data_IF_696492654682
#
_entry.id   IF_696492654682
#
_cell.length_a   1.000
_cell.length_b   1.000
_cell.length_c   1.000
_cell.angle_alpha   90.00
_cell.angle_beta   90.00
_cell.angle_gamma   90.00
#
_symmetry.space_group_name_H-M   'P 1'
#
loop_
_entity.id
_entity.type
_entity.pdbx_description
1 polymer ?
#
# COMPACT_ATOMS: atom_id res chain seq x y z
N UNK A 1 -24.28 -20.62 -14.39
CA UNK A 1 -24.40 -21.12 -14.69
C UNK A 1 -22.78 -22.22 -13.92
N UNK A 2 -22.59 -22.90 -12.58
CA UNK A 2 -21.81 -23.36 -12.18
C UNK A 2 -20.86 -24.37 -12.55
N UNK A 3 -19.92 -24.76 -12.23
CA UNK A 3 -18.69 -25.89 -12.77
C UNK A 3 -17.76 -25.15 -13.83
N UNK A 4 -17.04 -26.00 -15.08
CA UNK A 4 -16.33 -25.56 -15.54
C UNK A 4 -17.05 -25.44 -16.78
N UNK A 5 -18.29 -25.72 -17.41
CA UNK A 5 -19.45 -25.18 -18.58
C UNK A 5 -19.99 -23.93 -18.41
N UNK A 6 -19.19 -22.64 -17.54
CA UNK A 6 -19.64 -21.43 -17.62
C UNK A 6 -19.22 -20.94 -18.92
N UNK A 7 -19.58 -20.02 -19.10
CA UNK A 7 -19.92 -18.88 -20.43
C UNK A 7 -19.39 -17.49 -20.15
N UNK A 8 -18.50 -17.43 -20.99
CA UNK A 8 -17.54 -15.74 -20.58
C UNK A 8 -18.85 -14.92 -20.71
N UNK A 9 -18.58 -13.83 -20.19
CA UNK A 9 -19.36 -12.58 -20.55
C UNK A 9 -18.79 -11.66 -21.55
N UNK A 10 -19.24 -10.90 -22.47
CA UNK A 10 -18.07 -9.50 -23.40
C UNK A 10 -16.92 -9.84 -23.01
N UNK A 11 -17.74 -9.18 -21.21
CA UNK A 11 -15.78 -8.13 -20.79
C UNK A 11 -14.86 -9.62 -20.08
N UNK A 12 -15.39 -10.53 -20.08
CA UNK A 12 -13.95 -11.85 -20.07
C UNK A 12 -13.88 -12.39 -21.09
N UNK A 13 -14.41 -12.23 -22.60
CA UNK A 13 -13.77 -12.64 -23.40
C UNK A 13 -12.75 -12.63 -23.85
N UNK A 14 -12.07 -11.74 -23.57
CA UNK A 14 -10.54 -11.66 -23.81
C UNK A 14 -9.58 -12.80 -23.14
N UNK A 15 -10.44 -13.61 -21.76
CA UNK A 15 -9.38 -14.25 -21.49
C UNK A 15 -10.43 -15.84 -21.76
N UNK A 16 -10.63 -15.82 -22.99
CA UNK A 16 -11.06 -17.77 -23.45
C UNK A 16 -9.89 -18.20 -24.02
N UNK A 17 -9.11 -17.77 -24.14
CA UNK A 17 -7.63 -18.82 -24.44
C UNK A 17 -7.49 -19.30 -23.29
N UNK A 18 -7.47 -18.92 -22.02
CA UNK A 18 -7.40 -19.15 -20.79
C UNK A 18 -8.87 -19.66 -20.08
N UNK A 19 -9.60 -20.07 -20.21
CA UNK A 19 -10.36 -20.68 -19.91
C UNK A 19 -10.76 -21.65 -18.97
N UNK A 20 -9.52 -22.74 -19.14
CA UNK A 20 -9.28 -23.78 -18.63
C UNK A 20 -8.76 -23.58 -17.25
N UNK A 21 -7.69 -22.15 -17.21
CA UNK A 21 -6.66 -21.77 -16.28
C UNK A 21 -7.48 -20.76 -14.93
N UNK A 22 -8.90 -20.20 -15.60
CA UNK A 22 -9.55 -19.17 -14.44
C UNK A 22 -10.41 -19.72 -13.99
N UNK A 23 -10.92 -19.67 -12.85
CA UNK A 23 -11.97 -19.65 -11.70
C UNK A 23 -12.75 -18.50 -11.70
N UNK A 24 -13.95 -18.43 -11.71
CA UNK A 24 -14.73 -17.15 -11.40
C UNK A 24 -15.61 -17.40 -10.30
N UNK A 25 -15.05 -16.98 -8.98
CA UNK A 25 -16.08 -17.01 -7.78
C UNK A 25 -16.82 -15.79 -7.33
N UNK A 26 -18.27 -16.70 -7.31
CA UNK A 26 -19.45 -15.39 -6.85
C UNK A 26 -20.16 -15.57 -5.98
N UNK A 27 -20.74 -14.83 -5.45
CA UNK A 27 -21.54 -15.00 -4.20
C UNK A 27 -20.47 -14.64 -2.70
N UNK A 28 -19.68 -13.98 -3.29
CA UNK A 28 -18.64 -13.85 -2.24
C UNK A 28 -19.24 -12.13 -1.68
N UNK A 29 -19.10 -11.91 -0.48
CA UNK A 29 -19.51 -10.41 0.02
C UNK A 29 -18.09 -10.19 1.25
N UNK A 30 -17.77 -8.66 1.65
CA UNK A 30 -17.11 -8.26 2.03
C UNK A 30 -17.70 -7.40 3.70
N UNK A 31 -18.47 -8.26 4.32
CA UNK A 31 -19.28 -6.90 5.39
C UNK A 31 -18.10 -5.92 5.61
N UNK A 32 -17.07 -5.81 5.68
CA UNK A 32 -16.02 -4.86 6.51
C UNK A 32 -16.08 -3.89 5.79
N UNK A 33 -16.40 -4.07 4.37
CA UNK A 33 -16.66 -2.57 3.38
C UNK A 33 -17.79 -1.66 3.65
N UNK A 34 -19.05 -2.17 4.30
CA UNK A 34 -20.48 -1.82 4.52
C UNK A 34 -20.05 -0.55 5.84
N UNK A 35 -20.77 0.19 5.82
CA UNK A 35 -20.72 1.46 6.43
C UNK A 35 -20.24 1.02 8.07
N UNK A 36 -21.25 -0.27 8.64
CA UNK A 36 -21.44 -0.47 10.37
C UNK A 36 -21.44 0.51 10.91
N UNK A 37 -22.35 1.65 10.65
CA UNK A 37 -22.55 2.63 11.27
C UNK A 37 -21.68 3.91 11.37
N UNK A 38 -20.83 3.97 9.95
CA UNK A 38 -19.89 4.91 10.02
C UNK A 38 -20.66 5.92 8.86
N UNK A 39 -21.51 5.81 8.31
CA UNK A 39 -22.64 6.60 7.25
C UNK A 39 -21.98 6.50 6.09
N UNK A 40 -21.62 7.21 4.77
CA UNK A 40 -20.73 7.28 3.92
C UNK A 40 -19.28 7.07 4.02
N UNK A 41 -18.93 6.68 2.96
CA UNK A 41 -17.33 6.21 2.90
C UNK A 41 -16.75 4.83 2.00
N UNK A 42 -17.62 5.15 1.23
CA UNK A 42 -17.68 3.29 0.84
C UNK A 42 -16.48 3.58 -0.46
N UNK A 43 -16.14 4.38 -1.00
CA UNK A 43 -14.82 4.06 -1.78
C UNK A 43 -13.59 4.00 -1.06
N UNK A 44 -13.45 4.55 0.54
CA UNK A 44 -12.34 4.42 1.66
C UNK A 44 -12.48 3.27 2.41
N UNK A 45 -13.61 2.50 2.21
CA UNK A 45 -13.71 1.23 2.91
C UNK A 45 -13.28 0.38 1.98
N UNK A 46 -13.90 0.31 0.81
CA UNK A 46 -13.46 -0.67 -0.28
C UNK A 46 -12.10 -0.99 -0.05
N UNK A 47 -11.10 0.33 -0.80
CA UNK A 47 -10.17 0.42 -1.28
C UNK A 47 -9.06 -0.18 0.64
N UNK A 48 -9.66 0.04 1.51
CA UNK A 48 -9.05 -0.39 2.68
C UNK A 48 -9.52 -1.88 3.11
N UNK A 49 -10.52 -2.14 2.76
CA UNK A 49 -11.04 -3.42 3.08
C UNK A 49 -10.69 -4.63 2.31
N UNK A 50 -10.29 -4.22 0.94
CA UNK A 50 -10.30 -5.15 -0.24
C UNK A 50 -9.21 -6.28 0.17
N UNK A 51 -7.88 -6.08 0.50
CA UNK A 51 -7.13 -7.12 0.69
C UNK A 51 -6.41 -7.89 1.89
N UNK A 52 -7.50 -7.35 3.04
CA UNK A 52 -7.50 -7.88 4.47
C UNK A 52 -8.86 -8.05 4.80
N UNK A 53 -9.94 -8.15 4.32
CA UNK A 53 -11.60 -7.72 5.60
C UNK A 53 -11.35 -7.55 6.28
N UNK A 54 -10.95 -5.91 6.58
CA UNK A 54 -10.64 -5.13 7.51
C UNK A 54 -11.51 -4.20 7.52
N UNK A 55 -12.74 -3.46 8.36
CA UNK A 55 -12.72 -2.84 8.43
C UNK A 55 -12.23 -1.29 8.97
N UNK A 56 -12.08 -0.36 7.83
CA UNK A 56 -10.88 0.88 8.90
C UNK A 56 -11.21 1.55 9.59
N UNK A 57 -10.33 1.61 10.44
CA UNK A 57 -10.48 3.20 11.38
C UNK A 57 -11.32 4.20 10.85
N UNK A 58 -12.43 4.81 11.20
CA UNK A 58 -12.79 6.28 11.24
C UNK A 58 -11.95 7.27 11.52
N UNK A 59 -11.05 8.10 10.87
CA UNK A 59 -10.53 9.01 11.14
C UNK A 59 -9.65 10.11 10.61
N UNK A 60 -9.69 11.35 10.03
CA UNK A 60 -9.30 12.03 9.42
C UNK A 60 -7.48 12.49 9.88
N UNK A 61 -7.16 11.90 11.23
CA UNK A 61 -5.84 12.11 11.64
C UNK A 61 -4.72 10.91 11.23
N UNK A 62 -3.59 11.15 11.97
CA UNK A 62 -2.65 10.31 11.61
C UNK A 62 -2.84 8.93 12.13
N UNK A 63 -3.65 8.67 13.19
CA UNK A 63 -3.96 7.13 13.94
C UNK A 63 -5.26 5.97 12.94
N UNK A 64 -4.92 6.14 11.67
CA UNK A 64 -5.33 5.60 10.39
C UNK A 64 -4.63 3.94 11.07
N UNK A 65 -6.04 3.27 10.55
CA UNK A 65 -5.72 2.03 10.54
C UNK A 65 -6.76 1.03 10.03
N UNK A 66 -6.22 0.21 9.33
CA UNK A 66 -6.63 -0.99 8.50
C UNK A 66 -6.26 -2.70 8.86
N UNK A 67 -5.32 -3.15 7.83
CA UNK A 67 -4.82 -4.31 8.45
C UNK A 67 -4.00 -4.43 7.98
N UNK A 68 -3.77 -5.81 8.01
CA UNK A 68 -2.21 -6.37 7.44
C UNK A 68 -2.57 -6.82 5.79
N UNK A 69 -2.16 -6.53 4.56
CA UNK A 69 -2.80 -7.22 3.36
C UNK A 69 -2.52 -8.45 3.03
N UNK A 70 -2.87 -8.92 2.75
CA UNK A 70 -2.55 -10.48 1.92
C UNK A 70 -1.68 -10.47 0.83
N UNK A 71 -1.43 -9.20 0.09
CA UNK A 71 0.18 -9.03 -1.14
C UNK A 71 1.01 -8.45 0.42
N UNK A 72 1.04 -8.10 0.81
CA UNK A 72 2.03 -7.72 1.79
C UNK A 72 2.08 -8.76 2.72
N UNK A 73 1.59 -9.99 3.61
CA UNK A 73 1.90 -11.39 4.20
C UNK A 73 2.60 -12.28 3.06
N UNK A 74 2.35 -12.09 1.70
CA UNK A 74 2.92 -12.89 0.76
C UNK A 74 4.36 -12.49 0.91
N UNK A 75 4.63 -11.04 0.21
CA UNK A 75 5.47 -9.89 0.06
C UNK A 75 6.68 -10.50 1.25
N UNK A 76 6.09 -10.73 2.81
CA UNK A 76 6.87 -10.75 3.55
C UNK A 76 7.54 -12.12 3.89
N UNK A 77 6.86 -13.12 3.19
CA UNK A 77 7.66 -15.04 3.02
C UNK A 77 7.95 -14.76 1.84
N UNK A 78 7.58 -14.48 0.67
CA UNK A 78 8.09 -14.69 -0.69
C UNK A 78 9.13 -13.89 -1.44
N UNK A 79 9.41 -12.52 -0.66
CA UNK A 79 10.01 -11.25 -1.51
C UNK A 79 11.44 -11.43 -0.45
N UNK A 80 12.01 -12.35 0.73
CA UNK A 80 13.08 -12.61 0.97
C UNK A 80 14.22 -12.41 -0.01
N UNK A 81 13.98 -13.90 -0.98
CA UNK A 81 15.12 -13.70 -1.83
C UNK A 81 15.13 -12.50 -3.17
N UNK A 82 14.05 -11.99 -3.10
CA UNK A 82 14.43 -10.43 -4.13
C UNK A 82 14.62 -9.35 -3.64
N UNK A 83 14.91 -8.59 -4.95
CA UNK A 83 15.77 -7.47 -4.45
C UNK A 83 14.49 -6.27 -4.55
N UNK A 84 12.87 -6.59 -4.75
CA UNK A 84 12.32 -6.10 -4.22
C UNK A 84 11.06 -7.21 -3.43
N UNK A 85 10.91 -6.62 -2.68
CA UNK A 85 9.79 -7.92 -2.07
C UNK A 85 8.10 -7.68 -2.55
N UNK A 86 7.85 -6.60 -2.90
CA UNK A 86 6.38 -6.36 -3.20
C UNK A 86 6.53 -5.06 -4.30
N UNK A 87 5.73 -4.82 -5.28
CA UNK A 87 5.63 -3.54 -6.02
C UNK A 87 4.26 -2.95 -6.10
N UNK A 88 4.11 -1.84 -5.11
CA UNK A 88 2.66 -0.82 -4.85
C UNK A 88 2.57 -0.07 -6.59
N UNK A 89 2.01 -0.65 -7.08
CA UNK A 89 1.87 0.48 -8.39
C UNK A 89 0.24 1.19 -8.27
N UNK A 90 0.34 2.71 -8.85
CA UNK A 90 -0.80 3.24 -9.07
C UNK A 90 -1.38 4.58 -10.35
N UNK A 91 -2.17 4.58 -10.71
CA UNK A 91 -2.13 5.69 -12.30
C UNK A 91 -2.50 6.80 -11.87
N UNK A 92 -2.94 7.49 -10.66
CA UNK A 92 -2.51 8.48 -10.19
C UNK A 92 -2.29 8.58 -8.75
N UNK A 93 -1.53 9.80 -8.81
CA UNK A 93 -1.15 10.27 -7.48
C UNK A 93 -2.92 11.05 -7.05
N UNK A 94 -3.80 10.78 -5.97
CA UNK A 94 -4.12 11.81 -5.83
C UNK A 94 -3.25 12.31 -4.51
N UNK A 95 -3.85 13.15 -3.73
CA UNK A 95 -2.99 13.79 -2.40
C UNK A 95 -3.01 12.44 -1.44
N UNK A 96 -2.11 12.05 -1.08
CA UNK A 96 -1.50 10.74 -0.28
C UNK A 96 -2.35 11.90 1.79
N UNK A 97 -2.04 13.65 1.76
CA UNK A 97 -2.72 13.90 2.66
C UNK A 97 -3.55 14.17 2.65
N UNK A 98 -4.61 14.64 3.88
CA UNK A 98 -5.52 15.03 3.94
C UNK A 98 -7.33 14.83 4.50
N UNK A 99 -8.09 15.25 4.28
CA UNK A 99 -9.58 14.74 4.50
C UNK A 99 -10.25 14.23 3.56
N UNK A 100 -9.82 12.76 3.19
CA UNK A 100 -11.02 12.34 2.56
C UNK A 100 -12.62 11.75 2.36
N UNK A 101 -13.37 10.66 2.23
CA UNK A 101 -14.60 10.53 2.52
C UNK A 101 -15.05 11.22 3.70
N UNK A 102 -15.90 11.66 4.31
CA UNK A 102 -16.92 11.72 5.51
C UNK A 102 -16.58 11.06 6.77
N UNK A 103 -15.08 12.18 7.19
CA UNK A 103 -14.12 11.76 8.25
C UNK A 103 -13.06 10.67 8.34
N UNK A 104 -13.27 9.95 6.87
CA UNK A 104 -11.71 9.38 6.86
C UNK A 104 -10.50 10.10 6.17
N UNK A 105 -9.37 9.82 6.73
CA UNK A 105 -8.14 10.15 6.13
C UNK A 105 -7.86 9.37 4.13
N UNK A 106 -7.41 10.48 3.56
CA UNK A 106 -7.17 10.24 1.93
C UNK A 106 -6.71 9.26 1.64
N UNK A 107 -5.49 8.72 3.00
CA UNK A 107 -4.90 7.71 2.63
C UNK A 107 -4.96 6.42 2.57
N UNK A 108 -6.74 6.63 3.44
CA UNK A 108 -7.32 4.93 2.93
C UNK A 108 -7.47 4.94 1.37
N UNK A 109 -8.12 5.68 0.53
CA UNK A 109 -8.56 5.79 -0.88
C UNK A 109 -7.50 5.34 -1.88
N UNK A 110 -5.63 5.90 -1.15
CA UNK A 110 -4.51 5.85 -2.22
C UNK A 110 -3.50 4.85 -2.05
N UNK A 111 -4.05 3.93 -1.09
CA UNK A 111 -3.24 3.26 -0.12
C UNK A 111 -4.18 1.81 -0.57
N UNK A 112 -3.94 0.73 -1.12
CA UNK A 112 -4.44 -0.59 -1.22
C UNK A 112 -3.84 -1.41 -0.35
N UNK A 113 -2.57 -0.86 -0.34
CA UNK A 113 -1.29 -2.60 0.19
C UNK A 113 -0.93 -1.83 1.50
N UNK A 114 -1.21 -2.58 2.33
CA UNK A 114 -0.70 -2.13 4.02
C UNK A 114 0.29 -3.07 4.62
N UNK A 115 1.72 -2.22 4.96
CA UNK A 115 2.53 -3.53 5.37
C UNK A 115 2.18 -4.39 6.71
N UNK A 116 2.01 -3.35 7.81
CA UNK A 116 1.03 -3.97 9.31
C UNK A 116 0.08 -2.66 9.23
N UNK A 117 -0.91 -3.49 10.31
CA UNK A 117 -2.29 -2.27 10.28
C UNK A 117 -2.34 -0.93 10.38
N UNK A 118 -1.40 0.09 10.32
CA UNK A 118 -1.33 1.13 10.89
C UNK A 118 -0.29 1.50 9.64
N UNK A 119 0.75 0.88 9.22
CA UNK A 119 1.62 1.18 8.34
C UNK A 119 1.03 0.83 6.76
N UNK A 120 0.87 1.96 6.04
CA UNK A 120 0.70 1.95 4.51
C UNK A 120 1.66 1.82 3.62
N UNK A 121 1.83 1.13 2.53
CA UNK A 121 2.75 0.45 1.50
C UNK A 121 2.40 1.59 0.46
N UNK A 122 3.82 2.82 0.12
CA UNK A 122 2.68 3.88 -0.87
C UNK A 122 2.80 3.15 -2.26
N UNK A 123 2.21 3.95 -3.27
CA UNK A 123 2.06 3.37 -4.46
C UNK A 123 2.70 4.40 -5.32
N UNK A 124 4.14 3.74 -6.61
CA UNK A 124 4.81 4.54 -7.30
C UNK A 124 3.58 4.93 -8.68
N UNK A 125 3.35 5.47 -9.03
CA UNK A 125 2.96 6.04 -10.40
C UNK A 125 3.60 6.65 -11.24
N UNK A 126 4.69 6.63 -11.30
CA UNK A 126 5.87 7.10 -12.18
C UNK A 126 6.49 6.45 -13.20
N UNK A 127 6.35 5.55 -14.02
CA UNK A 127 6.67 4.68 -15.39
C UNK A 127 8.34 4.47 -15.19
N UNK A 128 9.14 5.53 -15.19
CA UNK A 128 10.47 5.50 -15.32
C UNK A 128 11.12 5.27 -13.64
N UNK A 129 10.65 5.73 -12.57
CA UNK A 129 10.94 5.25 -10.88
C UNK A 129 10.74 3.60 -11.22
N UNK A 130 9.72 3.22 -11.52
CA UNK A 130 9.09 1.95 -11.46
C UNK A 130 10.28 1.10 -11.98
N UNK A 131 10.54 1.50 -13.63
CA UNK A 131 11.75 0.89 -14.07
C UNK A 131 13.19 1.07 -13.45
N UNK A 132 13.40 2.17 -12.93
CA UNK A 132 14.92 2.45 -12.51
C UNK A 132 14.69 1.42 -11.08
N UNK A 133 13.78 1.37 -10.21
CA UNK A 133 13.65 0.14 -9.28
C UNK A 133 14.12 -0.90 -9.76
N UNK A 134 13.10 -1.62 -10.67
CA UNK A 134 13.16 -3.49 -11.18
C UNK A 134 14.48 -3.19 -12.13
N UNK A 135 15.56 -2.18 -12.76
CA UNK A 135 16.53 -2.83 -13.56
C UNK A 135 17.53 -1.67 -13.16
N UNK A 136 17.52 -0.77 -12.18
CA UNK A 136 18.34 0.27 -12.13
C UNK A 136 18.45 1.24 -13.36
N UNK A 137 18.89 2.03 -12.92
CA UNK A 137 18.65 3.82 -13.99
C UNK A 137 20.09 3.45 -14.33
N UNK A 138 20.38 2.61 -15.06
CA UNK A 138 21.51 2.15 -16.26
C UNK A 138 23.05 2.53 -15.78
N UNK A 139 23.47 3.54 -14.62
CA UNK A 139 24.48 3.82 -14.19
C UNK A 139 25.57 2.46 -13.89
N UNK A 140 26.65 2.72 -14.02
CA UNK A 140 27.48 1.73 -13.64
C UNK A 140 27.83 1.63 -12.19
N UNK A 141 27.92 0.44 -11.96
CA UNK A 141 28.41 0.18 -10.15
C UNK A 141 29.10 0.65 -9.70
N UNK A 142 30.32 1.76 -9.75
CA UNK A 142 30.82 2.73 -9.42
C UNK A 142 29.57 4.04 -9.14
N UNK A 143 28.92 4.25 -10.07
CA UNK A 143 27.87 5.48 -10.12
C UNK A 143 26.82 4.72 -8.64
N UNK A 144 26.76 4.03 -9.06
CA UNK A 144 25.71 2.77 -7.68
C UNK A 144 25.89 3.27 -6.76
N UNK A 145 27.40 2.83 -6.56
CA UNK A 145 28.02 3.04 -5.04
C UNK A 145 28.04 4.25 -4.71
N UNK A 146 28.52 5.06 -5.42
CA UNK A 146 28.65 6.49 -5.12
C UNK A 146 26.45 7.37 -4.89
N UNK A 147 25.75 6.67 -5.66
CA UNK A 147 24.55 7.30 -5.25
C UNK A 147 24.53 6.56 -3.25
N UNK A 148 24.51 4.85 -3.50
CA UNK A 148 23.94 4.83 -1.78
C UNK A 148 24.94 5.12 -1.27
N UNK A 149 26.22 5.95 -1.11
CA UNK A 149 26.78 6.74 -0.15
C UNK A 149 26.35 7.66 0.31
N UNK A 150 25.96 8.50 -0.94
CA UNK A 150 24.90 9.98 -0.98
C UNK A 150 23.97 9.87 -0.06
N UNK A 151 22.98 8.62 -0.76
CA UNK A 151 21.88 8.32 0.00
C UNK A 151 21.86 7.74 1.36
N UNK A 152 22.61 7.34 1.75
CA UNK A 152 23.23 6.86 3.45
C UNK A 152 23.49 7.95 3.87
N UNK A 153 24.22 9.09 3.45
CA UNK A 153 24.69 10.46 4.07
C UNK A 153 23.47 11.18 4.23
N UNK A 154 22.18 11.24 3.10
CA UNK A 154 21.10 11.99 3.25
C UNK A 154 20.43 11.45 4.36
N UNK A 155 20.43 9.92 4.47
CA UNK A 155 19.55 9.29 5.75
C UNK A 155 19.87 9.27 7.18
N UNK A 156 21.65 9.39 6.92
CA UNK A 156 22.05 9.91 8.42
C UNK A 156 22.20 11.52 8.78
N UNK A 157 21.35 12.48 8.19
CA UNK A 157 21.30 13.61 8.74
C UNK A 157 19.87 13.39 8.49
N UNK A 158 18.77 13.28 7.75
CA UNK A 158 17.36 13.04 8.87
C UNK A 158 17.06 12.18 9.84
N UNK A 159 18.25 10.84 10.26
CA UNK A 159 18.51 10.97 11.05
C UNK A 159 18.43 11.77 12.40
N UNK A 160 19.44 12.65 12.03
CA UNK A 160 20.10 13.25 13.16
C UNK A 160 19.04 14.81 13.54
N UNK A 161 18.04 14.89 12.42
CA UNK A 161 17.43 15.45 12.55
C UNK A 161 16.27 15.18 13.53
N UNK A 162 15.84 14.24 13.32
CA UNK A 162 14.70 13.19 13.62
C UNK A 162 14.78 13.00 15.07
N UNK A 163 16.19 12.69 15.74
CA UNK A 163 16.45 12.34 16.77
C UNK A 163 16.19 13.54 18.00
N UNK A 164 16.85 14.87 17.13
CA UNK A 164 16.74 16.51 17.72
C UNK A 164 15.13 16.66 17.49
N UNK A 165 14.37 16.22 16.94
CA UNK A 165 13.06 16.22 16.91
C UNK A 165 12.19 15.71 17.82
N UNK A 166 12.41 14.10 18.14
CA UNK A 166 11.65 13.35 19.11
C UNK A 166 12.15 14.18 20.53
N UNK A 167 13.39 14.60 21.03
CA UNK A 167 13.82 15.52 22.21
C UNK A 167 12.77 16.65 22.48
N UNK A 168 12.18 16.87 21.29
CA UNK A 168 11.23 17.91 21.70
C UNK A 168 9.86 17.63 21.35
N UNK A 169 9.53 16.73 21.39
CA UNK A 169 8.17 16.31 21.45
C UNK A 169 7.68 15.66 22.49
N UNK A 170 6.38 15.66 22.75
CA UNK A 170 5.69 15.13 24.15
C UNK A 170 5.71 13.71 24.12
N UNK A 171 5.54 12.70 24.86
CA UNK A 171 5.74 11.33 24.92
C UNK A 171 4.88 10.52 23.80
N UNK A 172 3.29 11.03 23.44
CA UNK A 172 2.54 10.43 22.55
C UNK A 172 3.10 10.48 21.21
N UNK A 173 3.16 11.79 20.74
CA UNK A 173 4.35 12.20 19.73
C UNK A 173 5.06 11.60 19.34
N UNK A 174 6.45 11.40 20.13
CA UNK A 174 7.58 10.86 20.04
C UNK A 174 6.90 9.48 19.39
N UNK A 175 6.15 8.48 20.42
CA UNK A 175 5.85 7.20 20.18
C UNK A 175 5.39 7.06 18.05
N UNK A 176 4.40 7.88 18.14
CA UNK A 176 4.36 7.93 16.52
C UNK A 176 5.12 8.52 15.97
N UNK A 177 6.32 9.20 16.02
CA UNK A 177 7.29 9.71 15.00
C UNK A 177 7.86 8.47 14.76
N UNK A 178 8.23 7.99 15.97
CA UNK A 178 9.39 6.93 15.90
C UNK A 178 8.48 5.49 14.75
N UNK A 179 7.77 5.48 15.25
CA UNK A 179 6.76 4.33 14.64
C UNK A 179 6.98 4.28 12.71
N UNK A 180 6.48 5.07 12.35
CA UNK A 180 6.66 5.94 10.83
C UNK A 180 7.91 5.94 10.62
N UNK A 181 9.31 6.61 11.23
CA UNK A 181 10.62 6.29 10.72
C UNK A 181 10.94 4.74 11.17
N UNK A 182 10.33 3.88 11.73
CA UNK A 182 10.86 2.27 11.92
C UNK A 182 10.10 2.07 10.59
N UNK A 183 9.58 2.69 9.71
CA UNK A 183 8.46 1.78 8.67
C UNK A 183 9.20 2.38 7.39
N UNK A 184 9.74 2.99 7.36
CA UNK A 184 10.52 3.55 6.29
C UNK A 184 12.13 3.05 5.73
#
# INVERSE_FOLDING_TARGET
>A
TAGRNFELSPILEPLAPFKEQVTVVSGMDLPQAESLGDGSGDHTRACSAWLNGTHPKKTEGADVRAGTTADQMAAAVLGQETALPSLELGIDLEHLVGIGENGYSQLYQNTISWRTPTTPAPLENIPRIVFERLFGDGSTAAERLSGIQTDQSILDDVTEEMTRLLQRLGAGDQARSTEYFEAI
#
